data_IF_976844479457
#
_entry.id   IF_976844479457
#
_cell.length_a   1.000
_cell.length_b   1.000
_cell.length_c   1.000
_cell.angle_alpha   90.00
_cell.angle_beta   90.00
_cell.angle_gamma   90.00
#
_symmetry.space_group_name_H-M   'P 1'
#
loop_
_entity.id
_entity.type
_entity.pdbx_description
1 polymer ?
#
# COMPACT_ATOMS: atom_id res chain seq x y z
N UNK A 1 16.35 17.86 8.65
CA UNK A 1 15.92 18.10 6.99
C UNK A 1 16.40 16.93 6.28
N UNK A 2 15.17 16.09 5.81
CA UNK A 2 15.55 14.85 4.85
C UNK A 2 15.60 14.94 3.96
N UNK A 3 16.83 14.80 3.27
CA UNK A 3 16.89 14.90 2.00
C UNK A 3 16.41 13.43 1.35
N UNK A 4 14.66 13.79 1.00
CA UNK A 4 14.14 12.67 1.07
C UNK A 4 13.92 13.18 -1.02
N UNK A 5 14.44 11.45 -1.81
CA UNK A 5 14.18 12.18 -3.41
C UNK A 5 12.79 11.38 -3.56
N UNK A 6 11.86 11.90 -4.79
CA UNK A 6 11.08 11.32 -5.04
C UNK A 6 11.24 10.03 -5.56
N UNK A 7 10.22 9.17 -5.34
CA UNK A 7 10.14 7.29 -5.62
C UNK A 7 10.92 7.21 -6.88
N UNK A 8 10.50 8.20 -8.04
CA UNK A 8 11.20 7.86 -9.47
C UNK A 8 12.47 8.25 -9.39
N UNK A 9 12.95 9.17 -8.68
CA UNK A 9 14.55 9.88 -8.95
C UNK A 9 15.34 8.77 -7.79
N UNK A 10 14.91 8.12 -6.64
CA UNK A 10 15.39 7.45 -6.09
C UNK A 10 15.51 5.52 -6.80
N UNK A 11 14.42 5.29 -7.67
CA UNK A 11 14.51 4.26 -8.74
C UNK A 11 15.47 4.43 -9.44
N UNK A 12 15.90 5.94 -10.22
CA UNK A 12 16.86 6.02 -11.48
C UNK A 12 17.68 5.51 -10.71
N UNK A 13 18.07 6.12 -9.98
CA UNK A 13 19.85 5.75 -8.81
C UNK A 13 19.65 4.45 -8.90
N UNK A 14 18.68 3.66 -8.07
CA UNK A 14 18.60 2.11 -7.70
C UNK A 14 19.41 1.41 -8.64
N UNK A 15 18.39 1.49 -9.74
CA UNK A 15 18.27 1.03 -11.39
C UNK A 15 20.13 1.01 -12.08
N UNK A 16 20.27 2.35 -11.87
CA UNK A 16 22.05 2.56 -12.50
C UNK A 16 22.62 1.82 -11.64
N UNK A 17 22.94 1.32 -10.13
CA UNK A 17 23.70 1.01 -9.74
C UNK A 17 23.59 -0.79 -10.11
N UNK A 18 22.19 -1.41 -10.18
CA UNK A 18 21.94 -2.43 -10.91
C UNK A 18 22.63 -3.13 -11.66
N UNK A 19 22.21 -1.84 -12.89
CA UNK A 19 22.71 -2.19 -14.18
C UNK A 19 24.28 -2.40 -14.01
N UNK A 20 25.20 -1.30 -13.28
CA UNK A 20 26.63 -1.19 -12.84
C UNK A 20 27.04 -2.46 -12.51
N UNK A 21 26.42 -3.10 -11.72
CA UNK A 21 26.67 -4.05 -10.98
C UNK A 21 26.59 -5.68 -12.06
N UNK A 22 25.87 -5.70 -12.41
CA UNK A 22 25.04 -6.42 -13.59
C UNK A 22 26.72 -6.62 -14.97
N UNK A 23 26.80 -5.49 -15.22
CA UNK A 23 27.78 -4.89 -16.22
C UNK A 23 29.01 -5.98 -15.93
N UNK A 24 29.30 -6.09 -14.53
CA UNK A 24 30.63 -6.60 -14.43
C UNK A 24 30.81 -7.80 -13.71
N UNK A 25 29.58 -8.59 -13.33
CA UNK A 25 29.37 -10.19 -12.76
C UNK A 25 29.49 -10.91 -14.04
N UNK A 26 30.44 -11.89 -13.53
CA UNK A 26 30.19 -13.49 -14.64
C UNK A 26 29.55 -14.32 -14.34
N UNK A 27 29.11 -14.80 -13.28
CA UNK A 27 28.52 -15.37 -12.57
C UNK A 27 27.22 -15.72 -12.85
N UNK A 28 26.77 -16.64 -13.04
CA UNK A 28 25.57 -16.85 -13.94
C UNK A 28 24.46 -16.63 -12.77
N UNK A 29 24.27 -17.73 -11.34
CA UNK A 29 23.84 -17.12 -10.40
C UNK A 29 23.29 -15.83 -10.04
N UNK A 30 25.18 -14.96 -9.46
CA UNK A 30 24.84 -13.44 -9.54
C UNK A 30 24.00 -12.62 -10.47
N UNK A 31 23.99 -12.85 -11.64
CA UNK A 31 23.23 -12.38 -13.19
C UNK A 31 21.80 -12.27 -12.68
N UNK A 32 21.61 -13.57 -12.10
CA UNK A 32 19.52 -13.99 -12.16
C UNK A 32 19.31 -13.16 -11.04
N UNK A 33 20.34 -13.28 -10.12
CA UNK A 33 19.66 -12.16 -9.01
C UNK A 33 19.13 -10.79 -9.14
N UNK A 34 20.83 -10.39 -10.22
CA UNK A 34 20.77 -8.74 -10.32
C UNK A 34 19.66 -8.89 -11.31
N UNK A 35 19.29 -9.68 -12.11
CA UNK A 35 17.88 -9.89 -13.20
C UNK A 35 16.76 -9.60 -12.65
N UNK A 36 16.39 -10.24 -11.25
CA UNK A 36 14.77 -10.26 -10.59
C UNK A 36 15.39 -8.88 -9.74
N UNK A 37 15.95 -8.79 -9.08
CA UNK A 37 16.08 -7.09 -8.57
C UNK A 37 15.64 -6.42 -9.39
N UNK A 38 16.62 -6.06 -10.39
CA UNK A 38 16.24 -5.28 -11.70
C UNK A 38 14.36 -5.29 -12.05
N UNK A 39 14.25 -6.57 -12.13
CA UNK A 39 12.67 -6.84 -12.53
C UNK A 39 11.75 -6.39 -11.72
N UNK A 40 11.75 -6.60 -10.28
CA UNK A 40 11.41 -5.79 -9.01
C UNK A 40 11.29 -4.87 -8.90
N UNK A 41 12.37 -3.68 -9.34
CA UNK A 41 12.28 -2.40 -9.41
C UNK A 41 11.64 -2.15 -10.79
N UNK A 42 11.48 -2.75 -11.82
CA UNK A 42 10.63 -2.06 -12.76
C UNK A 42 9.18 -2.24 -12.43
N UNK A 43 8.59 -3.55 -11.77
CA UNK A 43 6.90 -3.44 -11.49
C UNK A 43 6.95 -2.18 -10.34
N UNK A 44 7.74 -2.15 -9.01
CA UNK A 44 7.37 -1.59 -8.15
C UNK A 44 7.56 0.28 -8.63
N UNK A 45 8.28 0.48 -9.82
CA UNK A 45 8.07 1.77 -10.65
C UNK A 45 6.96 1.70 -10.85
N UNK A 46 6.15 0.62 -12.11
CA UNK A 46 4.52 0.82 -12.53
C UNK A 46 3.90 0.60 -11.28
N UNK A 47 3.90 0.10 -9.89
CA UNK A 47 3.45 0.21 -9.19
C UNK A 47 2.89 1.86 -8.25
N UNK A 48 4.25 2.63 -8.72
CA UNK A 48 3.81 3.63 -8.44
C UNK A 48 3.36 4.56 -9.63
N UNK A 49 3.45 4.64 -10.57
CA UNK A 49 2.47 4.78 -11.31
C UNK A 49 1.39 4.58 -11.42
N UNK A 50 0.67 3.62 -10.95
CA UNK A 50 -0.83 3.05 -10.87
C UNK A 50 -1.19 3.98 -9.28
N UNK A 51 -0.16 4.05 -8.36
CA UNK A 51 -0.82 4.53 -7.52
C UNK A 51 -1.02 6.29 -7.71
N UNK A 52 -0.03 6.80 -8.55
CA UNK A 52 -0.07 8.22 -8.85
C UNK A 52 -1.46 8.21 -9.51
N UNK A 53 -1.94 7.90 -10.25
CA UNK A 53 -2.85 7.66 -11.22
C UNK A 53 -4.08 7.53 -10.57
N UNK A 54 -4.06 6.80 -9.19
CA UNK A 54 -5.32 6.60 -8.72
C UNK A 54 -5.60 8.59 -7.51
N UNK A 55 -4.35 8.43 -7.30
CA UNK A 55 -4.31 9.70 -6.14
C UNK A 55 -4.89 11.16 -7.21
N UNK A 56 -4.17 11.05 -8.76
CA UNK A 56 -5.38 11.82 -9.76
C UNK A 56 -7.02 11.74 -9.80
N UNK A 57 -7.04 11.03 -9.82
CA UNK A 57 -8.62 10.18 -9.80
C UNK A 57 -9.96 10.54 -8.41
N UNK A 58 -8.51 10.31 -7.58
CA UNK A 58 -8.92 10.53 -5.90
C UNK A 58 -9.05 12.56 -6.01
N UNK A 59 -8.31 12.88 -6.42
CA UNK A 59 -8.43 14.81 -6.18
C UNK A 59 -9.12 15.07 -6.85
N UNK A 60 -9.99 14.56 -7.75
CA UNK A 60 -10.91 14.92 -9.31
C UNK A 60 -12.65 14.65 -8.05
N UNK A 61 -12.84 13.62 -7.39
CA UNK A 61 -13.28 13.27 -6.58
C UNK A 61 -13.59 14.05 -5.81
N UNK A 62 -12.55 14.52 -4.69
CA UNK A 62 -12.41 14.79 -3.44
C UNK A 62 -12.70 16.74 -3.85
N UNK A 63 -12.47 17.44 -4.99
CA UNK A 63 -12.24 18.92 -5.68
C UNK A 63 -14.48 19.27 -4.78
N UNK A 64 -15.06 18.44 -4.46
CA UNK A 64 -16.26 19.76 -4.60
C UNK A 64 -16.26 19.22 -2.49
N UNK A 65 -15.30 18.65 -1.69
CA UNK A 65 -14.98 18.68 -0.63
C UNK A 65 -14.94 19.85 -0.15
N UNK A 66 -15.07 20.62 1.18
CA UNK A 66 -14.73 22.03 1.60
C UNK A 66 -13.73 21.80 2.84
N UNK A 67 -12.43 21.40 2.62
CA UNK A 67 -11.65 21.05 3.97
C UNK A 67 -11.32 21.87 4.80
N UNK A 68 -12.12 23.48 4.72
CA UNK A 68 -11.78 24.55 5.53
C UNK A 68 -12.00 24.65 6.30
N UNK A 69 -13.42 24.52 6.74
CA UNK A 69 -14.35 24.60 7.80
C UNK A 69 -14.40 23.84 8.87
N UNK A 70 -13.80 25.00 9.98
CA UNK A 70 -13.19 24.49 11.29
C UNK A 70 -13.72 23.55 12.21
N UNK A 71 -15.89 23.38 11.39
CA UNK A 71 -16.76 22.66 12.40
C UNK A 71 -16.11 21.44 11.85
N UNK A 72 -16.31 21.26 10.57
CA UNK A 72 -15.87 19.33 10.00
C UNK A 72 -14.77 18.94 10.10
N UNK A 73 -13.64 20.06 10.77
CA UNK A 73 -12.30 19.74 10.64
C UNK A 73 -12.52 18.83 12.63
N UNK A 74 -13.13 19.59 13.32
CA UNK A 74 -13.55 19.15 14.66
C UNK A 74 -15.16 17.78 14.85
N UNK A 75 -15.67 17.97 14.07
CA UNK A 75 -16.71 16.62 13.93
C UNK A 75 -15.47 15.71 13.33
N UNK A 76 -14.91 15.89 12.27
CA UNK A 76 -14.17 14.62 11.74
C UNK A 76 -13.10 14.02 13.04
N UNK A 77 -11.93 14.93 13.85
CA UNK A 77 -11.31 14.65 15.10
C UNK A 77 -12.46 13.61 16.25
N UNK A 78 -13.69 14.21 16.09
CA UNK A 78 -14.65 13.50 17.23
C UNK A 78 -14.79 12.44 16.54
N UNK A 79 -15.14 11.99 15.36
CA UNK A 79 -14.58 10.27 14.35
C UNK A 79 -14.15 9.69 14.93
N UNK A 80 -12.86 10.54 14.57
CA UNK A 80 -11.76 9.89 14.91
C UNK A 80 -11.46 9.07 16.16
N UNK A 81 -11.60 9.99 17.25
CA UNK A 81 -11.52 9.96 18.53
C UNK A 81 -12.58 8.08 18.91
N UNK A 82 -13.71 8.57 18.67
CA UNK A 82 -14.53 7.76 18.61
C UNK A 82 -14.46 6.18 18.38
N UNK A 83 -14.00 6.32 16.93
CA UNK A 83 -13.80 4.91 16.27
C UNK A 83 -11.98 4.37 16.52
N UNK A 84 -11.12 5.08 17.30
CA UNK A 84 -9.99 4.85 17.59
C UNK A 84 -10.47 3.60 18.91
N UNK A 85 -11.86 3.65 19.56
CA UNK A 85 -12.18 3.56 20.71
C UNK A 85 -12.38 2.44 20.06
N UNK A 86 -12.58 1.46 18.78
CA UNK A 86 -12.88 0.23 18.22
C UNK A 86 -11.47 -0.37 17.76
N UNK A 87 -11.45 -1.98 18.96
CA UNK A 87 -10.16 -1.90 18.88
C UNK A 87 -10.12 -3.68 17.79
N UNK A 88 -9.06 -3.76 17.22
CA UNK A 88 -8.85 -4.79 16.39
C UNK A 88 -7.84 -5.36 17.05
N UNK A 89 -7.74 -6.37 17.72
CA UNK A 89 -6.61 -7.49 18.24
C UNK A 89 -5.52 -7.11 17.23
N UNK A 90 -3.97 -6.91 17.49
CA UNK A 90 -3.09 -7.39 16.61
C UNK A 90 -3.31 -8.80 16.21
N UNK A 91 -3.42 -10.04 16.78
CA UNK A 91 -3.81 -11.19 16.06
C UNK A 91 -5.28 -11.53 15.97
N UNK A 92 -5.77 -10.61 15.34
CA UNK A 92 -7.11 -11.06 14.91
C UNK A 92 -7.21 -11.78 13.80
N UNK A 93 -7.89 -13.01 13.83
CA UNK A 93 -8.80 -13.82 12.95
C UNK A 93 -9.68 -13.14 11.82
N UNK A 94 -10.10 -13.70 11.31
CA UNK A 94 -11.36 -12.90 9.99
C UNK A 94 -12.75 -12.83 10.96
N UNK A 95 -12.77 -13.59 12.25
CA UNK A 95 -14.40 -13.37 12.58
C UNK A 95 -14.00 -11.62 13.90
N UNK A 96 -12.82 -11.78 14.22
CA UNK A 96 -12.56 -10.91 14.64
C UNK A 96 -12.88 -9.44 13.70
N UNK A 97 -12.38 -9.52 12.59
CA UNK A 97 -12.33 -8.56 11.92
C UNK A 97 -14.12 -8.13 11.43
N UNK A 98 -14.53 -9.09 11.14
CA UNK A 98 -15.90 -8.81 10.64
C UNK A 98 -16.88 -8.16 12.14
N UNK A 99 -16.34 -8.61 13.31
CA UNK A 99 -17.12 -7.60 14.14
C UNK A 99 -16.14 -6.64 13.90
N UNK A 100 -15.29 -5.93 14.35
CA UNK A 100 -14.88 -4.65 14.20
C UNK A 100 -15.22 -3.95 13.34
N UNK A 101 -15.65 -4.64 11.98
CA UNK A 101 -16.69 -3.92 10.41
C UNK A 101 -17.83 -3.81 11.32
N UNK A 102 -18.68 -4.37 11.59
CA UNK A 102 -19.89 -4.38 12.37
C UNK A 102 -20.18 -3.54 13.35
N UNK A 103 -19.10 -3.18 14.15
CA UNK A 103 -19.27 -1.66 14.87
C UNK A 103 -18.52 -0.78 14.42
N UNK A 104 -17.85 -0.94 13.63
CA UNK A 104 -17.74 0.37 12.71
C UNK A 104 -18.75 0.84 12.07
N UNK A 105 -19.47 -0.01 11.22
CA UNK A 105 -20.59 0.58 10.26
C UNK A 105 -21.76 0.99 11.11
N UNK A 106 -21.79 0.54 12.15
CA UNK A 106 -22.70 0.83 13.23
C UNK A 106 -22.37 2.00 13.71
N UNK A 107 -20.86 2.25 14.30
CA UNK A 107 -20.77 3.98 14.35
C UNK A 107 -20.58 4.81 13.48
N UNK A 108 -20.05 4.41 12.41
CA UNK A 108 -20.82 5.38 10.79
C UNK A 108 -21.89 6.12 10.75
N UNK A 109 -23.43 4.47 10.81
CA UNK A 109 -24.38 5.10 10.83
C UNK A 109 -25.11 5.81 11.86
N UNK A 110 -24.34 6.08 13.17
CA UNK A 110 -25.04 6.32 14.43
C UNK A 110 -24.67 7.55 14.72
N UNK A 111 -23.41 8.27 14.24
CA UNK A 111 -22.68 9.06 14.04
C UNK A 111 -23.47 10.24 13.47
N UNK A 112 -24.00 11.63 14.51
CA UNK A 112 -24.57 12.60 13.85
C UNK A 112 -23.87 13.65 13.05
N UNK A 113 -23.60 13.34 11.57
CA UNK A 113 -23.09 13.93 10.97
C UNK A 113 -23.79 15.56 10.74
N UNK A 114 -23.36 16.35 10.68
CA UNK A 114 -23.59 18.14 10.36
C UNK A 114 -22.92 18.79 9.85
N UNK A 115 -21.21 18.32 9.84
CA UNK A 115 -20.72 19.38 8.69
C UNK A 115 -19.41 18.43 8.02
N UNK A 116 -19.37 17.20 8.70
CA UNK A 116 -18.61 16.61 7.59
C UNK A 116 -19.23 15.08 7.55
N UNK A 117 -18.49 14.71 6.50
CA UNK A 117 -19.24 13.17 5.98
C UNK A 117 -18.03 12.34 6.06
N UNK A 118 -19.00 10.80 5.99
CA UNK A 118 -17.74 9.26 5.94
C UNK A 118 -16.80 9.56 4.94
N UNK A 119 -17.05 9.95 3.39
CA UNK A 119 -16.80 10.41 2.43
C UNK A 119 -15.31 11.19 2.84
N UNK A 120 -15.59 12.67 3.68
CA UNK A 120 -14.07 13.15 4.35
C UNK A 120 -13.39 12.06 4.67
N UNK A 121 -13.53 11.58 5.25
CA UNK A 121 -12.81 10.25 6.27
C UNK A 121 -12.38 9.29 5.68
N UNK A 122 -12.87 8.62 4.14
CA UNK A 122 -12.43 8.16 3.20
C UNK A 122 -11.34 8.64 2.71
N UNK A 123 -11.34 10.12 2.27
CA UNK A 123 -10.17 10.44 1.44
C UNK A 123 -9.06 11.05 2.53
N UNK A 124 -9.00 11.40 3.63
CA UNK A 124 -8.33 11.46 4.54
C UNK A 124 -7.47 10.46 4.95
N UNK A 125 -7.91 9.13 4.85
CA UNK A 125 -7.31 7.41 5.14
C UNK A 125 -6.53 7.26 3.40
N UNK A 126 -7.31 7.58 2.53
CA UNK A 126 -6.85 7.72 1.24
C UNK A 126 -5.65 8.12 1.03
N UNK A 127 -5.34 9.78 1.38
CA UNK A 127 -4.38 10.48 1.65
C UNK A 127 -3.09 10.07 1.95
N UNK A 128 -3.79 9.74 3.52
CA UNK A 128 -2.53 9.25 4.65
C UNK A 128 -2.28 7.94 3.95
N UNK A 129 -2.52 7.01 3.46
CA UNK A 129 -2.47 5.40 2.80
C UNK A 129 -0.97 5.60 1.69
N UNK A 130 -1.97 6.20 1.06
CA UNK A 130 -0.89 6.71 -0.36
C UNK A 130 0.12 7.47 0.23
N UNK A 131 0.58 8.48 0.75
CA UNK A 131 1.62 9.19 1.70
C UNK A 131 2.45 7.65 2.25
N UNK A 132 2.06 7.56 3.53
CA UNK A 132 2.63 6.27 4.04
C UNK A 132 3.22 5.02 2.69
N UNK A 133 2.40 4.60 1.43
CA UNK A 133 3.08 4.01 0.29
C UNK A 133 4.36 4.91 -0.68
N UNK A 134 4.14 6.26 -0.52
CA UNK A 134 4.99 6.75 -1.16
C UNK A 134 6.26 7.05 -0.53
N UNK A 135 6.71 7.44 0.79
CA UNK A 135 7.98 6.96 1.73
C UNK A 135 8.31 5.75 1.68
N UNK A 136 7.63 4.81 1.98
CA UNK A 136 7.87 3.52 1.37
C UNK A 136 8.66 2.76 0.01
N UNK A 137 8.02 3.07 -0.78
CA UNK A 137 8.62 3.04 -1.93
C UNK A 137 9.58 4.04 -2.01
N UNK A 138 9.95 5.25 -1.49
CA UNK A 138 11.63 5.77 -2.14
C UNK A 138 12.23 4.78 -0.79
N UNK A 139 11.96 4.30 -0.22
CA UNK A 139 12.72 3.78 1.02
C UNK A 139 13.00 2.44 0.33
N UNK A 140 12.47 1.83 -0.42
CA UNK A 140 12.61 0.62 -0.98
C UNK A 140 13.67 0.86 -1.91
N UNK A 141 14.11 1.66 -2.78
CA UNK A 141 14.97 2.21 -3.34
C UNK A 141 16.21 2.32 -2.97
N UNK A 142 16.46 3.21 -2.18
CA UNK A 142 17.20 3.89 -1.17
C UNK A 142 17.83 3.38 -0.16
N UNK A 143 17.33 2.52 0.74
CA UNK A 143 17.64 1.74 2.02
C UNK A 143 18.42 0.77 1.67
N UNK A 144 19.94 1.00 2.71
CA UNK A 144 20.90 -0.17 2.61
C UNK A 144 20.74 -1.42 3.24
N UNK A 145 19.67 -1.50 4.29
CA UNK A 145 19.17 -2.49 5.18
C UNK A 145 17.46 -2.40 4.69
N UNK A 146 17.06 -3.67 5.28
CA UNK A 146 15.48 -3.52 4.30
C UNK A 146 14.70 -3.90 5.66
N UNK A 147 15.45 -4.27 6.94
CA UNK A 147 14.48 -4.66 8.16
C UNK A 147 13.24 -3.63 8.46
N UNK A 148 13.79 -2.29 8.16
CA UNK A 148 12.70 -1.04 8.64
C UNK A 148 11.35 -1.01 7.66
N UNK A 149 11.86 -1.34 6.19
CA UNK A 149 10.72 -1.75 5.20
C UNK A 149 9.77 -2.74 5.41
N UNK A 150 10.50 -3.82 6.14
CA UNK A 150 9.56 -5.37 6.35
C UNK A 150 8.33 -4.36 7.52
N UNK A 151 8.73 -3.93 8.49
CA UNK A 151 8.59 -3.80 9.39
C UNK A 151 6.81 -2.30 9.21
N UNK A 152 7.62 -1.41 8.51
CA UNK A 152 6.71 -0.09 7.74
C UNK A 152 5.21 -0.59 6.96
N UNK A 153 5.93 -1.74 5.88
CA UNK A 153 4.82 -2.19 5.35
C UNK A 153 3.80 -3.11 5.84
N UNK A 154 4.27 -4.10 7.08
CA UNK A 154 3.12 -4.70 8.01
C UNK A 154 2.26 -3.41 8.76
N UNK A 155 2.85 -2.31 9.16
CA UNK A 155 2.23 -1.05 9.76
C UNK A 155 1.43 -0.53 9.29
N UNK A 156 1.79 -0.41 7.69
CA UNK A 156 0.67 0.18 7.04
C UNK A 156 -0.32 -0.96 6.62
N UNK A 157 -0.11 -1.88 6.69
CA UNK A 157 -1.35 -3.06 6.16
C UNK A 157 -2.04 -3.33 7.00
N UNK A 158 -1.50 -3.33 8.56
CA UNK A 158 -2.19 -3.42 9.79
C UNK A 158 -3.13 -2.07 9.94
N UNK A 159 -2.36 -0.44 10.03
CA UNK A 159 -3.56 0.37 9.12
C UNK A 159 -4.78 0.59 8.62
N UNK A 160 -4.22 0.05 7.05
CA UNK A 160 -5.06 -0.48 6.18
C UNK A 160 -5.80 -1.31 6.38
N UNK A 161 -5.60 -2.60 6.63
CA UNK A 161 -6.77 -3.41 7.54
C UNK A 161 -7.54 -2.70 8.82
N UNK A 162 -7.47 -2.22 9.54
CA UNK A 162 -8.16 -1.13 10.83
C UNK A 162 -8.78 -0.42 10.50
N UNK A 163 -8.65 0.01 9.06
CA UNK A 163 -9.71 1.12 8.89
C UNK A 163 -10.46 0.58 7.31
N UNK A 164 -10.06 -0.57 6.53
CA UNK A 164 -11.12 -0.39 5.18
C UNK A 164 -11.97 -0.86 5.28
N UNK A 165 -12.70 -1.19 7.12
CA UNK A 165 -14.28 -0.99 6.91
C UNK A 165 -15.43 -0.32 6.70
N UNK A 166 -14.52 1.40 6.25
CA UNK A 166 -14.60 2.92 5.92
C UNK A 166 -15.09 2.66 4.52
N UNK A 167 -14.62 1.12 3.67
CA UNK A 167 -14.59 1.09 2.59
C UNK A 167 -15.84 0.54 2.12
N UNK A 168 -16.62 -0.48 3.11
CA UNK A 168 -18.08 -1.27 3.36
C UNK A 168 -17.36 -2.76 3.26
N UNK A 169 -18.72 -3.41 2.55
CA UNK A 169 -18.23 -4.94 3.06
C UNK A 169 -16.85 -5.32 2.08
N UNK A 170 -15.77 -5.72 2.58
CA UNK A 170 -13.91 -5.55 2.49
C UNK A 170 -13.57 -7.41 3.06
N UNK A 171 -14.38 -7.81 3.23
CA UNK A 171 -13.62 -9.29 3.84
C UNK A 171 -12.58 -9.64 3.02
N UNK A 172 -13.40 -9.67 1.27
CA UNK A 172 -12.08 -10.24 0.39
C UNK A 172 -10.57 -9.54 0.09
N UNK A 173 -10.83 -7.94 0.53
CA UNK A 173 -9.63 -7.05 0.78
C UNK A 173 -8.39 -7.50 2.26
N UNK A 174 -9.50 -7.57 3.29
CA UNK A 174 -8.84 -8.39 4.57
C UNK A 174 -8.02 -9.92 3.58
N UNK A 175 -8.70 -10.45 3.43
CA UNK A 175 -8.35 -11.88 3.28
C UNK A 175 -7.03 -11.94 2.53
N UNK A 176 -6.57 -10.90 1.46
CA UNK A 176 -5.84 -10.51 0.73
C UNK A 176 -4.90 -9.62 1.37
N UNK A 177 -4.80 -8.59 2.19
CA UNK A 177 -3.69 -7.95 3.14
C UNK A 177 -3.10 -9.04 4.27
N UNK A 178 -4.25 -9.33 4.85
CA UNK A 178 -2.94 -10.58 6.01
C UNK A 178 -2.16 -11.33 5.53
N UNK A 179 -2.46 -12.24 4.85
CA UNK A 179 -0.76 -12.87 4.46
C UNK A 179 -0.11 -11.89 4.22
N UNK A 180 -0.30 -10.81 2.96
CA UNK A 180 1.04 -9.66 2.92
C UNK A 180 1.70 -9.65 4.46
N UNK A 181 0.54 -9.30 5.37
CA UNK A 181 1.11 -8.98 7.04
C UNK A 181 2.15 -9.84 7.33
N UNK A 182 1.43 -10.93 8.00
CA UNK A 182 1.99 -12.84 7.91
C UNK A 182 3.27 -12.49 7.33
N UNK A 183 3.25 -12.52 6.21
CA UNK A 183 5.02 -12.78 5.19
C UNK A 183 5.61 -11.42 5.55
N UNK A 184 5.34 -10.52 6.05
CA UNK A 184 5.98 -9.41 6.53
C UNK A 184 6.88 -8.86 7.67
N UNK A 185 5.48 -9.80 8.60
CA UNK A 185 6.48 -9.90 10.12
C UNK A 185 7.62 -11.02 10.29
N UNK A 186 6.97 -11.61 9.62
CA UNK A 186 8.04 -13.17 9.47
C UNK A 186 9.41 -13.18 8.67
N UNK A 187 9.00 -12.17 7.81
CA UNK A 187 10.49 -11.59 7.33
C UNK A 187 11.59 -10.74 7.86
N UNK A 188 10.18 -9.52 8.75
CA UNK A 188 11.15 -8.64 10.15
C UNK A 188 12.41 -9.81 10.98
N UNK A 189 11.98 -10.92 10.86
CA UNK A 189 12.79 -12.07 11.72
C UNK A 189 13.76 -12.48 11.73
N UNK A 190 14.23 -11.82 10.35
CA UNK A 190 15.19 -12.94 9.43
C UNK A 190 17.01 -12.18 10.43
N UNK A 191 17.35 -12.91 9.63
CA UNK A 191 19.12 -12.27 10.25
C UNK A 191 19.40 -10.96 9.76
N UNK A 192 20.13 -10.27 10.40
CA UNK A 192 20.25 -9.08 9.64
C UNK A 192 21.39 -8.52 8.49
N UNK A 193 22.24 -9.49 7.98
CA UNK A 193 22.72 -9.97 6.92
C UNK A 193 21.88 -10.70 5.49
N UNK A 194 20.70 -10.71 6.34
CA UNK A 194 20.14 -11.42 5.09
C UNK A 194 18.98 -9.93 4.69
N UNK A 195 19.20 -8.70 5.34
CA UNK A 195 18.37 -7.61 5.00
C UNK A 195 19.59 -6.43 4.30
N UNK A 196 20.89 -6.78 3.73
CA UNK A 196 21.88 -6.68 3.17
C UNK A 196 21.81 -6.88 1.42
N UNK A 197 20.88 -8.19 1.30
CA UNK A 197 20.77 -8.86 0.30
C UNK A 197 19.81 -8.73 -1.00
N UNK A 198 20.19 -8.86 -2.11
CA UNK A 198 19.37 -8.51 -3.37
C UNK A 198 18.23 -9.01 -3.14
N UNK A 199 18.31 -10.57 -2.40
CA UNK A 199 16.83 -11.25 -2.35
C UNK A 199 15.83 -10.29 -1.38
N UNK A 200 15.86 -10.16 -0.07
CA UNK A 200 15.61 -9.52 0.94
C UNK A 200 14.78 -8.13 -0.10
N UNK A 201 15.95 -6.86 -0.81
CA UNK A 201 15.12 -6.06 -1.50
C UNK A 201 14.06 -7.21 -2.77
N UNK A 202 14.64 -7.78 -3.48
CA UNK A 202 13.26 -8.16 -4.12
C UNK A 202 12.25 -8.66 -3.33
N UNK A 203 12.61 -9.74 -2.29
CA UNK A 203 10.72 -9.62 -1.22
C UNK A 203 10.15 -8.69 -0.98
N UNK A 204 10.76 -7.71 -0.37
CA UNK A 204 10.40 -6.15 0.17
C UNK A 204 10.02 -5.68 -0.78
N UNK A 205 10.36 -5.42 -2.09
CA UNK A 205 9.64 -5.00 -3.29
C UNK A 205 8.03 -5.97 -3.57
N UNK A 206 8.12 -7.12 -3.45
CA UNK A 206 7.35 -7.64 -3.93
C UNK A 206 6.08 -7.45 -2.81
N UNK A 207 6.37 -7.75 -2.00
CA UNK A 207 5.30 -7.24 -0.62
C UNK A 207 5.10 -5.85 -0.90
N UNK A 208 5.64 -4.91 -0.78
CA UNK A 208 5.15 -3.28 -1.07
C UNK A 208 4.10 -3.45 -2.12
N UNK A 209 4.85 -3.64 -3.24
CA UNK A 209 4.05 -3.82 -4.33
C UNK A 209 2.21 -3.97 -4.44
N UNK A 210 2.66 -5.27 -3.50
CA UNK A 210 1.33 -6.10 -3.83
C UNK A 210 0.41 -5.83 -2.84
N UNK A 211 0.40 -4.51 -1.65
CA UNK A 211 0.16 -3.67 -0.94
C UNK A 211 -0.81 -2.86 -1.49
N UNK A 212 0.03 -2.39 -2.39
CA UNK A 212 -0.37 -0.93 -3.19
C UNK A 212 -1.10 -1.48 -4.30
N UNK A 213 -0.86 -2.58 -4.82
CA UNK A 213 -1.79 -3.02 -5.85
C UNK A 213 -2.99 -3.17 -5.51
N UNK A 214 -3.39 -3.85 -4.20
CA UNK A 214 -5.06 -4.52 -3.40
C UNK A 214 -5.19 -3.08 -3.26
N UNK A 215 -4.37 -1.86 -2.33
CA UNK A 215 -4.91 -0.65 -2.11
C UNK A 215 -5.65 0.26 -3.53
N UNK A 216 -4.73 0.12 -4.19
CA UNK A 216 -5.32 0.34 -5.75
C UNK A 216 -6.44 0.05 -6.50
N UNK A 217 -6.63 -1.14 -6.25
CA UNK A 217 -7.66 -1.76 -7.33
C UNK A 217 -8.85 -1.95 -6.21
N UNK A 218 -9.10 -1.70 -4.83
CA UNK A 218 -10.38 -1.52 -3.91
C UNK A 218 -10.59 -0.26 -3.77
N UNK A 219 -9.74 0.65 -3.52
CA UNK A 219 -10.02 2.11 -3.41
C UNK A 219 -10.25 2.32 -5.07
N UNK A 220 -9.75 1.75 -6.38
CA UNK A 220 -10.30 2.43 -7.73
C UNK A 220 -12.10 2.06 -7.71
N UNK A 221 -12.31 0.86 -7.01
CA UNK A 221 -13.34 0.27 -6.88
C UNK A 221 -14.80 1.30 -6.27
N UNK A 222 -14.19 1.54 -5.27
CA UNK A 222 -15.15 2.30 -4.08
C UNK A 222 -15.10 4.05 -5.19
N UNK A 223 -13.87 4.04 -5.63
CA UNK A 223 -14.12 5.91 -6.80
C UNK A 223 -14.74 6.04 -7.46
N UNK A 224 -14.95 4.68 -8.04
CA UNK A 224 -16.06 4.35 -9.09
C UNK A 224 -17.58 3.90 -9.11
N UNK A 225 -18.03 3.61 -7.48
CA UNK A 225 -18.97 3.23 -7.44
C UNK A 225 -19.22 1.84 -7.71
N UNK A 226 -18.18 1.20 -8.11
CA UNK A 226 -18.63 -0.25 -8.26
C UNK A 226 -18.14 -1.38 -6.98
N UNK A 227 -18.48 -2.26 -7.43
CA UNK A 227 -18.38 -3.69 -6.34
C UNK A 227 -16.96 -3.88 -6.12
N UNK A 228 -16.52 -4.02 -4.73
CA UNK A 228 -15.22 -4.32 -4.16
C UNK A 228 -14.57 -5.76 -5.01
N UNK A 229 -13.67 -5.71 -5.45
CA UNK A 229 -13.14 -6.59 -6.21
C UNK A 229 -13.12 -7.88 -5.21
N UNK A 230 -13.43 -9.67 -5.47
CA UNK A 230 -13.11 -10.23 -4.75
C UNK A 230 -11.84 -10.84 -5.01
N UNK A 231 -11.23 -12.18 -3.80
CA UNK A 231 -9.78 -12.41 -3.73
C UNK A 231 -9.48 -12.65 -5.40
N UNK A 232 -10.45 -13.46 -5.83
CA UNK A 232 -10.11 -14.43 -7.37
C UNK A 232 -9.78 -13.09 -8.08
N UNK A 233 -10.62 -11.78 -8.44
CA UNK A 233 -10.83 -10.68 -9.41
C UNK A 233 -9.22 -10.00 -8.74
N UNK A 234 -8.72 -9.83 -7.74
CA UNK A 234 -7.51 -9.27 -6.98
C UNK A 234 -6.24 -9.84 -7.80
N UNK A 235 -6.03 -11.32 -7.19
CA UNK A 235 -4.94 -12.08 -7.48
C UNK A 235 -4.86 -11.86 -9.26
N UNK A 236 -6.18 -11.94 -10.05
CA UNK A 236 -5.78 -11.85 -11.58
C UNK A 236 -5.39 -10.55 -12.06
N UNK A 237 -5.98 -9.70 -11.05
CA UNK A 237 -5.04 -7.79 -11.51
C UNK A 237 -4.11 -7.98 -11.27
N UNK A 238 -3.17 -8.24 -10.60
CA UNK A 238 -1.90 -8.28 -9.86
C UNK A 238 -1.21 -9.02 -10.60
N UNK A 239 -1.43 -10.09 -11.03
CA UNK A 239 -1.10 -11.16 -12.17
C UNK A 239 -1.06 -10.09 -13.47
N UNK A 240 -1.80 -9.81 -13.88
CA UNK A 240 -2.13 -9.13 -15.16
C UNK A 240 -1.23 -7.81 -14.96
N UNK A 241 -0.75 -7.07 -14.05
CA UNK A 241 -0.10 -5.89 -13.73
C UNK A 241 1.15 -6.52 -14.13
N UNK A 242 1.65 -7.56 -12.79
CA UNK A 242 3.25 -8.19 -13.34
C UNK A 242 3.63 -8.81 -14.81
N UNK A 243 2.84 -9.06 -15.34
CA UNK A 243 3.01 -9.78 -16.92
C UNK A 243 2.81 -8.59 -17.69
N UNK A 244 1.97 -7.26 -17.67
CA UNK A 244 2.03 -6.19 -18.58
C UNK A 244 3.77 -5.34 -18.39
N UNK A 245 4.41 -5.81 -17.22
CA UNK A 245 5.41 -4.89 -16.78
C UNK A 245 6.61 -6.03 -17.46
N UNK A 246 6.58 -6.97 -17.16
CA UNK A 246 7.21 -8.11 -18.61
C UNK A 246 7.29 -7.94 -19.81
N UNK A 247 6.27 -7.58 -20.62
CA UNK A 247 6.03 -7.94 -21.83
C UNK A 247 6.41 -6.35 -21.85
N UNK A 248 6.39 -5.70 -21.49
CA UNK A 248 6.53 -4.06 -21.47
C UNK A 248 5.44 -3.76 -22.21
N UNK A 249 4.38 -4.13 -21.92
CA UNK A 249 2.87 -3.25 -22.33
C UNK A 249 2.29 -2.17 -21.38
N UNK A 250 2.64 -2.35 -19.79
CA UNK A 250 2.24 -1.47 -18.83
C UNK A 250 1.98 0.14 -19.58
N UNK A 251 0.94 0.80 -19.22
CA UNK A 251 0.37 2.24 -19.94
C UNK A 251 1.65 3.36 -19.56
N UNK A 252 2.69 2.60 -18.86
CA UNK A 252 3.92 3.73 -18.55
C UNK A 252 4.87 3.30 -18.77
N UNK A 253 5.47 1.93 -19.81
CA UNK A 253 7.05 1.43 -20.03
C UNK A 253 6.23 1.86 -21.59
#
# INVERSE_FOLDING_TARGET
>A
MSNFLSPAAAYLNRRNELLAERAVVQSPVVIQTINKALLASEIAMATFHDLESLNTLQQRKARLIDWHETQSQQELQNFELLSNRLSLPEEADEQAYLGYQHDFTRLADSFPWQKASLQMVQNDLFSTTFNLWLETLEELFSAQNRKPLFIRIEKILAFSISKIPVLGEAVDAYRQLAPVMTASHEKARSSDDYFRTLESYTEAANLCCRGILIFCFTTEAVLRGRKLPTEAILADKIKGHYDSVIDGTHPYF
#
